data_IF_101829602860
#
_entry.id   IF_101829602860
#
_cell.length_a   1.000
_cell.length_b   1.000
_cell.length_c   1.000
_cell.angle_alpha   90.00
_cell.angle_beta   90.00
_cell.angle_gamma   90.00
#
_symmetry.space_group_name_H-M   'P 1'
#
loop_
_entity.id
_entity.type
_entity.pdbx_description
1 polymer ?
#
# COMPACT_ATOMS: atom_id res chain seq x y z
N UNK A 1 -18.12 -6.18 -11.28
CA UNK A 1 -18.12 -6.42 -12.41
C UNK A 1 -19.53 -6.14 -13.18
N UNK A 2 -20.52 -7.34 -12.72
CA UNK A 2 -22.24 -7.18 -13.05
C UNK A 2 -22.76 -5.57 -12.91
N UNK A 3 -22.37 -4.82 -11.86
CA UNK A 3 -22.84 -3.46 -11.29
C UNK A 3 -21.92 -2.30 -12.14
N UNK A 4 -21.02 -2.53 -13.02
CA UNK A 4 -19.59 -1.26 -13.90
C UNK A 4 -20.54 -1.77 -15.00
N UNK A 5 -20.85 -3.32 -15.53
CA UNK A 5 -21.50 -3.18 -16.84
C UNK A 5 -22.92 -2.86 -16.80
N UNK A 6 -23.62 -2.50 -15.80
CA UNK A 6 -24.94 -2.10 -16.02
C UNK A 6 -25.13 -0.46 -15.71
N UNK A 7 -24.23 -0.37 -15.06
CA UNK A 7 -24.00 1.63 -14.98
C UNK A 7 -23.20 1.98 -16.85
N UNK A 8 -22.36 1.05 -17.25
CA UNK A 8 -21.85 1.71 -18.78
C UNK A 8 -22.86 1.40 -19.91
N UNK A 9 -23.97 0.43 -19.70
CA UNK A 9 -24.76 0.38 -20.39
C UNK A 9 -25.90 0.84 -20.21
N UNK A 10 -26.12 1.39 -19.15
CA UNK A 10 -27.17 2.68 -18.41
C UNK A 10 -26.76 4.13 -19.06
N UNK A 11 -25.30 4.18 -19.25
CA UNK A 11 -24.50 5.30 -20.21
C UNK A 11 -24.87 5.53 -21.47
N UNK A 12 -24.41 3.99 -21.99
CA UNK A 12 -24.74 4.13 -23.35
C UNK A 12 -26.18 4.01 -24.09
N UNK A 13 -27.39 3.52 -23.04
CA UNK A 13 -28.47 3.53 -23.39
C UNK A 13 -29.05 5.00 -22.94
N UNK A 14 -28.73 5.81 -22.43
CA UNK A 14 -29.16 7.10 -21.92
C UNK A 14 -28.29 8.36 -22.77
N UNK A 15 -27.64 7.54 -23.28
CA UNK A 15 -26.79 8.95 -24.90
C UNK A 15 -27.46 8.36 -25.88
N UNK A 16 -27.90 7.09 -26.17
CA UNK A 16 -28.52 6.66 -27.09
C UNK A 16 -30.10 6.95 -27.64
N UNK A 17 -30.62 6.87 -26.08
CA UNK A 17 -31.88 7.58 -25.78
C UNK A 17 -31.94 9.01 -25.98
N UNK A 18 -31.40 9.73 -25.73
CA UNK A 18 -30.37 10.91 -25.80
C UNK A 18 -30.28 11.32 -27.33
N UNK A 19 -29.65 11.22 -28.01
CA UNK A 19 -29.42 10.87 -29.62
C UNK A 19 -30.03 10.90 -30.70
N UNK A 20 -31.17 9.90 -30.10
CA UNK A 20 -32.34 8.72 -30.29
C UNK A 20 -33.81 10.27 -30.55
N UNK A 21 -33.72 10.43 -28.94
CA UNK A 21 -35.31 11.88 -28.86
C UNK A 21 -34.70 13.04 -29.35
N UNK A 22 -33.22 13.22 -29.69
CA UNK A 22 -32.60 14.49 -30.21
C UNK A 22 -32.65 14.23 -31.36
N UNK A 23 -32.86 13.41 -32.30
CA UNK A 23 -32.72 12.53 -33.56
C UNK A 23 -34.50 12.69 -34.14
N UNK A 24 -35.38 12.26 -32.57
CA UNK A 24 -36.67 12.53 -33.36
C UNK A 24 -37.54 13.92 -33.07
N UNK A 25 -36.83 14.50 -32.49
CA UNK A 25 -36.95 15.77 -31.80
C UNK A 25 -36.98 16.37 -32.92
N UNK A 26 -35.56 16.86 -33.59
CA UNK A 26 -35.09 17.00 -35.07
C UNK A 26 -36.01 16.57 -35.85
N UNK A 27 -36.21 15.52 -35.94
CA UNK A 27 -37.13 14.76 -37.77
C UNK A 27 -38.40 15.52 -37.53
N UNK A 28 -39.12 15.34 -35.57
CA UNK A 28 -40.12 15.65 -35.60
C UNK A 28 -40.80 17.25 -36.16
N UNK A 29 -39.55 18.16 -35.39
CA UNK A 29 -39.81 19.29 -36.10
C UNK A 29 -39.30 19.56 -37.56
N UNK A 30 -38.44 19.20 -37.75
CA UNK A 30 -38.46 19.01 -39.63
C UNK A 30 -39.30 18.39 -40.77
N UNK A 31 -40.25 17.39 -39.63
CA UNK A 31 -41.24 16.56 -40.64
C UNK A 31 -42.47 17.30 -40.54
N UNK A 32 -42.55 18.56 -39.17
CA UNK A 32 -43.56 19.44 -39.26
C UNK A 32 -43.26 20.59 -40.08
N UNK A 33 -42.09 20.68 -40.31
CA UNK A 33 -41.47 21.80 -41.21
C UNK A 33 -41.98 21.34 -42.55
N UNK A 34 -41.66 20.45 -42.85
CA UNK A 34 -41.74 19.98 -44.82
C UNK A 34 -43.04 19.76 -44.71
N UNK A 35 -43.99 19.31 -43.71
CA UNK A 35 -45.45 19.36 -44.03
C UNK A 35 -46.06 20.54 -43.86
N UNK A 36 -45.77 21.43 -43.17
CA UNK A 36 -46.69 22.52 -43.56
C UNK A 36 -45.93 23.32 -44.87
N UNK A 37 -44.78 22.98 -45.05
CA UNK A 37 -43.75 23.81 -46.80
C UNK A 37 -44.56 22.82 -47.83
N UNK A 38 -45.35 21.77 -47.94
CA UNK A 38 -46.45 20.68 -48.91
C UNK A 38 -47.78 21.32 -48.64
N UNK A 39 -47.66 21.61 -47.68
CA UNK A 39 -49.65 22.19 -47.07
C UNK A 39 -49.57 23.93 -47.54
N UNK A 40 -48.50 24.22 -47.74
CA UNK A 40 -48.64 26.00 -48.40
C UNK A 40 -48.14 25.60 -49.80
N UNK A 41 -47.13 25.00 -50.22
CA UNK A 41 -47.45 24.68 -51.86
C UNK A 41 -48.53 24.42 -52.37
N UNK A 42 -49.23 23.24 -51.65
CA UNK A 42 -50.67 22.64 -51.89
C UNK A 42 -51.92 23.92 -51.79
N UNK A 43 -51.64 24.54 -50.79
CA UNK A 43 -52.79 25.34 -51.07
C UNK A 43 -52.36 26.85 -51.40
N UNK A 44 -51.36 26.77 -51.76
CA UNK A 44 -50.79 27.89 -53.78
C UNK A 44 -51.13 27.49 -54.96
N UNK A 45 -50.93 26.58 -55.13
CA UNK A 45 -51.29 25.19 -56.01
C UNK A 45 -52.94 25.70 -56.74
N UNK A 46 -53.75 24.98 -55.28
CA UNK A 46 -54.96 25.65 -55.31
C UNK A 46 -55.85 26.69 -55.72
N UNK A 47 -55.18 27.48 -55.36
CA UNK A 47 -55.38 29.09 -55.11
C UNK A 47 -55.41 29.79 -56.18
N UNK A 48 -53.92 28.95 -56.93
CA UNK A 48 -53.60 29.43 -58.63
C UNK A 48 -54.44 29.47 -59.43
N UNK A 49 -55.43 27.95 -59.29
CA UNK A 49 -56.05 27.26 -59.74
C UNK A 49 -57.45 27.79 -59.64
N UNK A 50 -58.04 28.29 -58.97
CA UNK A 50 -58.98 28.87 -58.31
C UNK A 50 -59.32 30.62 -58.80
N UNK A 51 -57.94 30.95 -59.05
CA UNK A 51 -58.39 32.75 -59.29
C UNK A 51 -57.41 32.58 -60.72
N UNK A 52 -57.33 31.57 -61.52
CA UNK A 52 -57.54 31.36 -62.72
C UNK A 52 -58.97 31.01 -63.32
N UNK A 53 -59.14 30.27 -62.55
CA UNK A 53 -61.14 30.24 -62.67
C UNK A 53 -61.69 31.45 -62.85
N UNK A 54 -61.42 32.39 -61.71
CA UNK A 54 -61.85 33.42 -61.31
C UNK A 54 -61.98 34.45 -62.49
N UNK A 55 -60.93 34.84 -63.55
CA UNK A 55 -60.65 36.05 -64.53
C UNK A 55 -60.20 37.21 -64.02
N UNK A 56 -59.81 37.41 -62.29
CA UNK A 56 -59.07 39.01 -62.17
C UNK A 56 -57.71 39.38 -62.06
N UNK A 57 -57.18 38.26 -62.89
CA UNK A 57 -55.51 38.86 -63.11
C UNK A 57 -55.08 38.19 -64.28
N UNK A 58 -54.42 38.79 -65.08
CA UNK A 58 -53.44 38.21 -66.48
C UNK A 58 -52.40 37.19 -65.95
N UNK A 59 -52.65 35.53 -66.18
CA UNK A 59 -52.43 34.58 -65.99
C UNK A 59 -50.91 34.20 -66.14
N UNK A 60 -50.75 35.18 -67.53
CA UNK A 60 -49.30 35.17 -67.99
C UNK A 60 -48.31 36.05 -67.38
N UNK A 61 -48.35 37.29 -66.62
CA UNK A 61 -47.56 37.91 -65.53
C UNK A 61 -46.85 37.14 -64.38
N UNK A 62 -48.15 36.61 -63.84
CA UNK A 62 -47.94 36.15 -62.35
C UNK A 62 -47.60 34.61 -62.43
N UNK A 63 -47.73 34.05 -63.14
CA UNK A 63 -46.73 32.34 -63.71
C UNK A 63 -45.58 32.97 -64.30
N UNK A 64 -45.57 34.01 -65.30
CA UNK A 64 -44.37 34.25 -65.32
C UNK A 64 -43.29 34.43 -64.30
N UNK A 65 -43.41 35.79 -63.42
CA UNK A 65 -42.71 35.88 -62.03
C UNK A 65 -42.53 35.25 -61.37
N UNK A 66 -43.86 34.05 -60.68
CA UNK A 66 -43.71 32.91 -60.38
C UNK A 66 -42.74 31.67 -60.88
N UNK A 67 -42.77 31.89 -62.12
CA UNK A 67 -41.24 30.97 -62.96
C UNK A 67 -40.16 31.40 -63.26
N UNK A 68 -39.83 32.55 -62.98
CA UNK A 68 -38.59 33.28 -62.73
C UNK A 68 -37.98 32.81 -61.57
N UNK A 69 -39.06 33.63 -60.23
CA UNK A 69 -38.56 33.09 -58.96
C UNK A 69 -38.12 31.64 -58.35
N UNK A 70 -38.98 30.80 -59.25
CA UNK A 70 -38.94 29.47 -58.82
C UNK A 70 -37.90 29.08 -59.60
N UNK A 71 -37.52 29.43 -60.81
CA UNK A 71 -36.53 29.24 -61.64
C UNK A 71 -34.97 29.66 -60.99
N UNK A 72 -35.28 30.65 -60.41
CA UNK A 72 -33.99 30.97 -59.60
C UNK A 72 -33.45 30.41 -58.27
N UNK A 73 -34.62 29.98 -57.78
CA UNK A 73 -34.54 29.11 -56.48
C UNK A 73 -33.84 27.65 -57.22
N UNK A 74 -34.31 27.39 -58.39
CA UNK A 74 -33.41 26.23 -58.77
C UNK A 74 -32.22 25.96 -59.76
N UNK A 75 -31.42 26.90 -59.77
CA UNK A 75 -30.85 27.12 -60.83
C UNK A 75 -29.51 28.10 -60.34
N UNK A 76 -30.09 28.39 -59.07
CA UNK A 76 -28.64 29.45 -58.14
C UNK A 76 -28.55 28.76 -57.10
N UNK A 77 -29.61 28.00 -56.21
CA UNK A 77 -29.37 27.70 -54.57
C UNK A 77 -29.51 28.83 -54.37
N UNK A 78 -30.58 30.40 -54.94
CA UNK A 78 -30.30 31.46 -53.90
C UNK A 78 -31.31 31.58 -53.36
N UNK A 79 -31.55 31.63 -52.04
CA UNK A 79 -32.50 31.69 -51.35
C UNK A 79 -32.76 33.08 -50.86
N UNK A 80 -31.71 34.43 -51.05
CA UNK A 80 -31.87 35.72 -51.04
C UNK A 80 -32.52 36.40 -51.91
N UNK A 81 -33.44 35.87 -52.67
CA UNK A 81 -34.29 36.83 -53.79
C UNK A 81 -35.47 36.92 -52.86
N UNK A 82 -35.61 38.00 -53.09
CA UNK A 82 -36.83 39.08 -52.71
C UNK A 82 -37.61 38.91 -53.42
N UNK A 83 -39.23 38.16 -52.37
CA UNK A 83 -40.66 37.91 -53.28
C UNK A 83 -41.44 39.23 -53.00
N UNK A 84 -41.34 40.07 -54.34
CA UNK A 84 -42.45 41.10 -53.94
C UNK A 84 -43.39 41.09 -53.97
N UNK A 85 -44.65 41.14 -52.63
CA UNK A 85 -46.24 40.65 -53.10
C UNK A 85 -46.78 42.06 -52.78
N UNK A 86 -47.90 41.90 -53.42
CA UNK A 86 -48.70 43.15 -52.79
C UNK A 86 -49.00 43.56 -51.57
N UNK A 87 -49.01 45.23 -51.31
CA UNK A 87 -49.75 45.51 -49.81
C UNK A 87 -50.77 44.74 -49.49
N UNK A 88 -50.72 43.81 -48.66
CA UNK A 88 -52.02 42.59 -47.43
C UNK A 88 -52.32 42.25 -49.03
N UNK A 89 -51.12 41.20 -49.60
CA UNK A 89 -51.32 39.81 -50.19
C UNK A 89 -51.35 38.89 -49.62
N UNK A 90 -52.23 38.00 -48.32
CA UNK A 90 -51.44 36.96 -48.07
C UNK A 90 -52.30 35.83 -48.64
N UNK A 91 -52.67 36.05 -49.66
CA UNK A 91 -53.68 34.44 -50.64
C UNK A 91 -53.07 34.20 -52.07
N UNK A 92 -52.38 35.55 -52.57
CA UNK A 92 -51.69 34.47 -53.61
C UNK A 92 -50.70 33.46 -53.37
N UNK A 93 -50.39 32.93 -54.69
CA UNK A 93 -49.06 31.70 -54.98
C UNK A 93 -47.81 32.63 -54.70
N UNK A 94 -47.63 33.97 -54.93
CA UNK A 94 -46.59 34.68 -54.45
C UNK A 94 -46.24 34.49 -53.28
N UNK A 95 -47.12 35.10 -52.68
CA UNK A 95 -47.05 35.20 -51.19
C UNK A 95 -47.14 33.50 -50.29
N UNK A 96 -47.10 32.46 -50.72
CA UNK A 96 -47.21 31.33 -50.71
C UNK A 96 -45.69 30.67 -51.10
N UNK A 97 -45.32 31.24 -52.07
CA UNK A 97 -43.26 31.02 -52.52
C UNK A 97 -42.81 31.65 -51.62
N UNK A 98 -42.94 32.92 -50.98
CA UNK A 98 -42.31 33.83 -50.09
C UNK A 98 -42.49 33.52 -48.44
N UNK A 99 -43.48 32.50 -48.21
CA UNK A 99 -43.22 32.03 -46.98
C UNK A 99 -42.59 30.42 -47.11
N UNK A 100 -42.73 29.97 -47.94
CA UNK A 100 -42.04 28.89 -48.25
C UNK A 100 -40.25 28.83 -48.79
N UNK A 101 -39.91 30.21 -49.19
CA UNK A 101 -38.61 30.95 -49.21
C UNK A 101 -38.02 30.89 -47.94
N UNK A 102 -38.89 32.00 -46.90
CA UNK A 102 -38.52 32.25 -45.62
C UNK A 102 -38.06 30.92 -44.27
N UNK A 103 -39.21 30.07 -44.73
CA UNK A 103 -38.84 29.10 -43.61
C UNK A 103 -37.87 28.17 -44.26
N UNK A 104 -37.79 27.55 -45.57
CA UNK A 104 -36.10 27.45 -46.03
C UNK A 104 -34.91 28.06 -45.47
N UNK A 105 -35.18 29.30 -45.85
CA UNK A 105 -33.80 30.30 -45.37
C UNK A 105 -34.19 30.21 -43.97
N UNK A 106 -34.72 30.34 -42.98
CA UNK A 106 -34.73 29.60 -41.89
C UNK A 106 -34.24 28.12 -41.58
N UNK A 107 -34.20 27.68 -42.50
CA UNK A 107 -34.00 26.23 -41.67
C UNK A 107 -32.58 25.89 -42.55
N UNK A 108 -32.03 26.31 -43.55
CA UNK A 108 -30.77 26.19 -44.01
C UNK A 108 -29.65 27.05 -42.32
N UNK A 109 -30.07 28.34 -42.46
CA UNK A 109 -29.57 29.53 -40.91
C UNK A 109 -29.55 28.12 -39.57
N UNK A 110 -30.83 27.34 -39.33
CA UNK A 110 -30.80 26.88 -38.28
C UNK A 110 -29.75 25.51 -38.17
N UNK A 111 -29.73 25.00 -39.96
CA UNK A 111 -29.03 24.09 -39.92
C UNK A 111 -27.03 24.15 -39.40
N UNK A 112 -27.21 25.35 -40.73
CA UNK A 112 -25.68 26.35 -40.06
C UNK A 112 -25.17 26.38 -38.99
N UNK A 113 -26.05 26.99 -37.91
CA UNK A 113 -25.94 27.05 -36.54
C UNK A 113 -25.57 25.72 -35.90
N UNK A 114 -26.21 24.94 -35.68
CA UNK A 114 -26.05 23.55 -35.62
C UNK A 114 -24.96 22.26 -36.30
N UNK A 115 -24.61 22.89 -37.12
CA UNK A 115 -23.44 21.97 -37.79
C UNK A 115 -22.02 22.78 -36.87
N UNK A 116 -22.17 24.44 -37.25
CA UNK A 116 -20.88 24.93 -36.18
C UNK A 116 -20.62 24.56 -35.07
N UNK A 117 -21.93 24.70 -34.16
CA UNK A 117 -22.06 24.03 -32.88
C UNK A 117 -21.48 22.77 -32.92
N UNK A 118 -21.72 21.44 -33.93
CA UNK A 118 -21.24 20.35 -33.78
C UNK A 118 -19.52 20.47 -34.36
N UNK A 119 -19.27 21.18 -34.63
CA UNK A 119 -18.26 20.98 -35.02
C UNK A 119 -17.10 21.75 -33.78
N UNK A 120 -17.54 22.59 -32.82
CA UNK A 120 -16.86 23.50 -32.16
C UNK A 120 -16.78 22.42 -31.26
N UNK A 121 -17.90 21.50 -30.85
CA UNK A 121 -18.19 20.47 -29.65
C UNK A 121 -17.63 19.65 -29.92
N UNK A 122 -16.88 18.85 -30.97
CA UNK A 122 -16.67 17.81 -31.90
C UNK A 122 -14.85 18.10 -31.43
N UNK A 123 -14.16 19.25 -31.44
CA UNK A 123 -13.05 19.82 -31.56
C UNK A 123 -12.86 20.03 -30.18
N UNK A 124 -13.78 20.67 -29.05
CA UNK A 124 -13.46 20.41 -27.65
C UNK A 124 -13.59 19.04 -27.27
N UNK A 125 -13.62 18.19 -27.84
CA UNK A 125 -14.16 16.31 -27.67
C UNK A 125 -12.85 15.80 -27.96
N UNK A 126 -11.87 16.52 -28.85
CA UNK A 126 -10.91 15.84 -28.79
C UNK A 126 -9.56 16.85 -28.36
N UNK A 127 -9.56 17.24 -27.95
CA UNK A 127 -9.31 18.58 -27.23
C UNK A 127 -9.00 17.51 -25.34
N UNK A 128 -10.41 17.63 -25.49
CA UNK A 128 -10.16 16.83 -24.14
C UNK A 128 -9.66 15.62 -23.74
N UNK A 129 -9.94 14.60 -24.67
CA UNK A 129 -9.26 12.92 -25.02
C UNK A 129 -7.60 13.10 -25.04
N UNK A 130 -7.19 14.41 -26.15
CA UNK A 130 -5.49 14.41 -25.74
C UNK A 130 -5.33 14.45 -24.13
N UNK A 131 -6.06 14.80 -23.12
CA UNK A 131 -5.41 15.42 -22.28
C UNK A 131 -5.84 14.40 -21.06
N UNK A 132 -7.01 13.45 -21.60
CA UNK A 132 -7.16 12.08 -21.25
C UNK A 132 -6.21 11.18 -21.28
N UNK A 133 -5.85 11.41 -22.89
CA UNK A 133 -4.33 10.12 -23.51
C UNK A 133 -3.23 10.60 -22.52
N UNK A 134 -2.80 11.46 -22.05
CA UNK A 134 -1.44 12.19 -21.61
C UNK A 134 -1.60 11.74 -20.14
N UNK A 135 -2.94 12.00 -19.33
CA UNK A 135 -3.02 11.61 -17.78
C UNK A 135 -3.21 9.68 -17.89
N UNK A 136 -3.67 9.30 -18.60
CA UNK A 136 -3.37 7.97 -18.86
C UNK A 136 -2.19 7.21 -18.61
N UNK A 137 -1.26 7.94 -19.58
CA UNK A 137 -0.40 7.11 -20.35
C UNK A 137 0.92 7.44 -18.88
N UNK A 138 0.46 8.55 -18.12
CA UNK A 138 1.40 9.08 -16.90
C UNK A 138 0.89 8.47 -15.54
N UNK A 139 -0.94 8.17 -15.84
CA UNK A 139 -0.86 6.77 -14.75
C UNK A 139 -0.77 5.69 -15.02
N UNK A 140 -0.15 4.85 -16.16
CA UNK A 140 0.40 3.44 -16.42
C UNK A 140 1.75 3.75 -16.15
N UNK A 141 2.09 4.57 -16.34
CA UNK A 141 3.61 5.04 -15.71
C UNK A 141 4.22 5.05 -14.21
N UNK A 142 3.48 5.60 -13.60
CA UNK A 142 3.08 6.02 -11.95
C UNK A 142 2.39 3.93 -11.56
N UNK A 143 1.61 3.36 -11.68
CA UNK A 143 1.28 2.34 -12.22
C UNK A 143 2.73 1.05 -12.21
N UNK A 144 3.32 1.42 -12.68
CA UNK A 144 4.50 0.29 -13.39
C UNK A 144 5.82 0.66 -12.12
N UNK A 145 6.20 1.98 -11.94
CA UNK A 145 6.70 1.92 -10.54
C UNK A 145 6.18 1.64 -9.26
N UNK A 146 4.84 1.89 -8.79
CA UNK A 146 4.56 1.36 -7.99
C UNK A 146 4.12 -0.36 -7.57
N UNK A 147 3.74 -0.90 -8.94
CA UNK A 147 3.81 -2.32 -8.70
C UNK A 147 5.57 -2.86 -8.80
N UNK A 148 6.83 -2.32 -9.12
CA UNK A 148 8.04 -2.62 -8.76
C UNK A 148 8.43 -2.26 -7.52
N UNK A 149 7.81 -1.27 -6.56
CA UNK A 149 7.58 -1.02 -5.59
C UNK A 149 7.44 -1.73 -4.53
N UNK A 150 6.08 -2.22 -4.73
CA UNK A 150 5.46 -3.23 -4.22
C UNK A 150 6.01 -5.12 -4.27
N UNK A 151 6.41 -5.35 -5.56
CA UNK A 151 7.64 -6.17 -5.45
C UNK A 151 8.56 -6.09 -4.52
N UNK A 152 9.41 -4.97 -4.71
CA UNK A 152 10.44 -5.14 -3.64
C UNK A 152 10.21 -4.87 -2.13
N UNK A 153 8.65 -4.67 -1.79
CA UNK A 153 8.05 -4.72 -0.23
C UNK A 153 7.67 -5.81 0.08
N UNK A 154 6.92 -6.68 -1.09
CA UNK A 154 7.18 -8.16 -0.73
C UNK A 154 8.20 -8.85 -0.54
N UNK A 155 9.53 -8.84 -1.20
CA UNK A 155 10.25 -9.60 -0.69
C UNK A 155 11.03 -8.79 0.69
N UNK A 156 11.15 -7.79 0.66
CA UNK A 156 11.79 -7.23 2.11
C UNK A 156 10.53 -8.14 3.52
N UNK A 157 9.21 -8.25 3.29
CA UNK A 157 8.62 -8.32 4.43
C UNK A 157 9.27 -9.59 4.32
N UNK A 158 9.07 -10.53 3.09
CA UNK A 158 9.67 -12.33 3.47
C UNK A 158 10.69 -12.25 4.42
N UNK A 159 11.59 -11.84 3.66
CA UNK A 159 12.90 -11.48 4.33
C UNK A 159 12.78 -11.57 5.66
N UNK A 160 12.10 -10.27 6.25
CA UNK A 160 11.49 -9.99 7.72
C UNK A 160 11.09 -11.29 8.51
N UNK A 161 10.23 -12.15 7.93
CA UNK A 161 9.62 -13.15 8.50
C UNK A 161 10.98 -14.04 8.33
N UNK A 162 12.00 -14.38 7.58
CA UNK A 162 12.90 -15.46 7.16
C UNK A 162 13.30 -15.20 8.81
N UNK A 163 14.00 -13.80 8.83
CA UNK A 163 14.58 -13.59 9.98
C UNK A 163 14.73 -13.39 11.13
N UNK A 164 12.83 -13.06 11.27
CA UNK A 164 12.35 -13.30 12.47
C UNK A 164 12.29 -14.89 12.83
N UNK A 165 12.24 -15.69 11.94
CA UNK A 165 11.96 -17.20 12.57
C UNK A 165 13.74 -17.65 12.96
N UNK A 166 14.49 -17.75 11.81
CA UNK A 166 15.70 -17.43 12.52
C UNK A 166 16.02 -16.92 13.72
N UNK A 167 15.75 -15.58 13.95
CA UNK A 167 15.91 -15.03 15.54
C UNK A 167 15.54 -15.76 16.61
N UNK A 168 13.83 -16.23 16.30
CA UNK A 168 13.51 -17.26 17.66
C UNK A 168 14.51 -18.52 17.54
N UNK A 169 14.56 -19.50 16.64
CA UNK A 169 15.89 -20.23 16.78
C UNK A 169 16.72 -19.96 17.56
N UNK A 170 17.28 -18.93 17.58
CA UNK A 170 18.87 -18.59 17.85
C UNK A 170 18.52 -17.99 19.33
N UNK A 171 17.65 -17.43 19.69
CA UNK A 171 17.10 -17.48 21.23
C UNK A 171 17.25 -17.93 21.88
N UNK A 172 15.99 -19.16 21.34
CA UNK A 172 16.06 -20.40 21.95
C UNK A 172 17.35 -21.15 22.41
N UNK A 173 17.76 -21.00 21.27
CA UNK A 173 19.25 -21.94 21.79
C UNK A 173 20.21 -21.27 22.75
N UNK A 174 20.05 -19.73 22.79
CA UNK A 174 20.59 -19.21 23.66
C UNK A 174 20.07 -19.44 25.12
N UNK A 175 18.56 -19.83 25.48
CA UNK A 175 18.18 -19.45 26.44
C UNK A 175 18.35 -20.93 26.36
N UNK A 176 18.43 -21.91 25.88
CA UNK A 176 19.16 -23.50 26.00
C UNK A 176 19.92 -23.92 27.14
N UNK A 177 21.09 -23.06 26.35
CA UNK A 177 22.36 -22.60 26.67
C UNK A 177 22.59 -22.33 28.54
N UNK A 178 22.23 -21.12 28.32
CA UNK A 178 21.95 -20.26 29.43
C UNK A 178 21.20 -21.17 30.84
N UNK A 179 20.04 -21.59 30.17
CA UNK A 179 19.62 -22.87 31.48
C UNK A 179 20.53 -23.70 31.73
N UNK A 180 20.95 -24.83 30.85
CA UNK A 180 22.08 -25.31 31.27
C UNK A 180 23.59 -25.06 32.41
N UNK A 181 24.18 -23.54 31.51
CA UNK A 181 25.00 -23.38 32.27
C UNK A 181 24.76 -22.75 33.37
N UNK A 182 23.30 -21.68 34.22
CA UNK A 182 22.96 -21.08 35.04
C UNK A 182 22.61 -22.36 35.77
N UNK A 183 21.87 -23.26 35.67
CA UNK A 183 21.37 -24.18 36.60
C UNK A 183 21.99 -25.37 36.94
N UNK A 184 22.36 -25.93 35.89
CA UNK A 184 23.09 -27.16 35.97
C UNK A 184 24.46 -26.89 36.62
N UNK A 185 25.32 -26.28 35.41
CA UNK A 185 26.63 -26.25 36.15
C UNK A 185 27.20 -25.36 37.22
N UNK A 186 26.45 -24.39 37.61
CA UNK A 186 26.66 -23.67 38.75
C UNK A 186 26.16 -24.13 39.82
N UNK A 187 25.22 -25.11 39.75
CA UNK A 187 24.47 -26.11 41.07
C UNK A 187 25.71 -27.23 41.21
N UNK A 188 26.25 -27.34 40.38
CA UNK A 188 27.18 -28.68 40.85
C UNK A 188 28.86 -27.75 41.27
N UNK A 189 29.03 -26.86 40.90
CA UNK A 189 30.06 -25.79 41.50
C UNK A 189 29.74 -25.66 42.66
N UNK A 190 28.39 -25.18 43.28
CA UNK A 190 28.39 -24.66 44.44
C UNK A 190 28.29 -25.55 45.39
N UNK A 191 27.52 -27.29 44.96
CA UNK A 191 27.81 -28.55 45.88
C UNK A 191 28.89 -28.76 45.99
N UNK A 192 29.97 -28.65 45.23
CA UNK A 192 31.63 -28.97 44.88
C UNK A 192 32.05 -27.88 46.02
N UNK A 193 32.22 -26.55 46.08
CA UNK A 193 32.45 -25.51 47.25
C UNK A 193 32.04 -26.33 48.27
N UNK A 194 30.74 -26.52 48.58
CA UNK A 194 30.18 -27.14 49.71
C UNK A 194 30.69 -27.64 50.39
N UNK A 195 31.06 -29.10 49.49
CA UNK A 195 32.00 -30.52 49.95
C UNK A 195 33.30 -29.44 50.56
N UNK A 196 34.20 -28.88 49.93
CA UNK A 196 35.53 -28.66 49.88
C UNK A 196 35.50 -28.19 51.58
N UNK A 197 34.57 -26.94 51.72
CA UNK A 197 34.21 -26.70 52.88
C UNK A 197 33.80 -27.22 53.71
N UNK A 198 33.48 -28.47 53.80
CA UNK A 198 32.84 -29.38 54.95
C UNK A 198 34.30 -29.89 55.08
N UNK A 199 35.01 -30.13 54.14
CA UNK A 199 36.29 -31.39 54.59
C UNK A 199 36.96 -30.17 55.22
N UNK A 200 37.21 -29.20 54.34
CA UNK A 200 38.47 -27.96 55.19
C UNK A 200 37.64 -27.90 56.85
N UNK A 201 36.90 -28.09 57.33
CA UNK A 201 36.85 -27.91 58.77
C UNK A 201 36.65 -28.95 59.56
N UNK A 202 36.59 -30.11 58.77
CA UNK A 202 37.23 -31.43 59.73
C UNK A 202 38.85 -31.18 59.84
N UNK A 203 39.39 -30.85 58.47
CA UNK A 203 40.65 -30.73 59.06
C UNK A 203 41.39 -29.56 60.24
N UNK A 204 40.13 -28.48 60.26
CA UNK A 204 40.58 -27.67 61.56
C UNK A 204 40.24 -28.45 62.68
N UNK A 205 39.01 -29.07 62.64
CA UNK A 205 38.85 -30.53 64.09
C UNK A 205 40.42 -31.34 64.39
N UNK A 206 40.82 -31.70 63.19
CA UNK A 206 42.08 -32.66 63.30
C UNK A 206 43.23 -31.84 63.54
N UNK A 207 43.45 -30.94 63.33
CA UNK A 207 44.67 -30.11 63.58
C UNK A 207 44.33 -29.69 64.83
N UNK A 208 43.27 -29.30 65.66
CA UNK A 208 43.00 -29.04 66.78
C UNK A 208 43.14 -30.19 67.54
N UNK A 209 43.00 -31.39 67.53
CA UNK A 209 43.70 -32.73 68.26
C UNK A 209 45.12 -33.05 68.21
N UNK A 210 45.71 -32.48 67.06
CA UNK A 210 47.37 -32.61 66.83
C UNK A 210 47.59 -31.81 67.78
N UNK A 211 47.37 -30.30 67.82
CA UNK A 211 47.56 -29.03 68.58
C UNK A 211 47.44 -29.68 70.35
N UNK A 212 46.09 -29.93 70.69
CA UNK A 212 46.59 -31.04 71.82
C UNK A 212 47.29 -31.87 72.44
N UNK A 213 47.51 -33.12 71.62
CA UNK A 213 48.58 -33.74 71.27
C UNK A 213 50.23 -33.36 71.72
N UNK A 214 50.57 -32.01 70.86
CA UNK A 214 51.58 -31.47 70.92
C UNK A 214 51.90 -30.86 72.12
N UNK A 215 50.32 -30.53 72.84
CA UNK A 215 50.63 -29.58 74.05
C UNK A 215 50.68 -30.82 75.26
N UNK A 216 50.11 -31.70 75.31
CA UNK A 216 50.08 -32.75 76.32
C UNK A 216 51.94 -33.58 76.23
N UNK A 217 52.01 -33.81 74.90
CA UNK A 217 54.02 -34.23 74.85
C UNK A 217 54.92 -33.09 75.36
N UNK A 218 54.57 -31.95 75.44
CA UNK A 218 55.36 -30.87 76.09
C UNK A 218 55.05 -31.04 77.07
N UNK A 219 53.68 -31.15 77.82
CA UNK A 219 53.76 -31.14 79.25
C UNK A 219 54.86 -32.53 80.08
N UNK A 220 54.34 -33.72 79.43
CA UNK A 220 54.91 -34.87 79.71
C UNK A 220 56.32 -34.55 79.55
N UNK A 221 57.11 -34.21 78.54
CA UNK A 221 58.23 -34.49 78.33
C UNK A 221 58.84 -33.32 79.54
N UNK A 222 58.63 -32.12 79.99
CA UNK A 222 58.52 -31.14 80.89
C UNK A 222 58.82 -32.64 82.59
N UNK A 223 57.79 -32.82 82.70
CA UNK A 223 57.63 -33.56 83.81
C UNK A 223 58.71 -34.85 84.03
N UNK A 224 59.05 -35.68 82.38
CA UNK A 224 60.14 -36.27 82.48
C UNK A 224 61.40 -35.74 82.96
N UNK A 225 61.65 -34.39 82.03
CA UNK A 225 62.96 -33.86 82.59
C UNK A 225 62.57 -33.17 84.12
N UNK A 226 62.23 -32.76 84.91
CA UNK A 226 61.68 -32.63 86.25
C UNK A 226 62.68 -34.03 86.92
N UNK A 227 62.29 -35.06 86.91
CA UNK A 227 62.10 -36.51 87.07
C UNK A 227 63.37 -36.78 87.30
N UNK A 228 64.08 -36.49 85.93
CA UNK A 228 65.35 -36.96 85.56
C UNK A 228 66.79 -35.97 86.40
N UNK A 229 66.14 -34.93 86.22
CA UNK A 229 66.95 -33.81 86.96
C UNK A 229 66.92 -34.28 88.92
N UNK A 230 65.74 -34.74 89.21
CA UNK A 230 65.58 -35.36 90.90
C UNK A 230 66.63 -36.41 90.89
N UNK A 231 66.76 -37.60 89.97
CA UNK A 231 67.88 -38.77 90.00
C UNK A 231 69.32 -38.03 89.84
N UNK A 232 69.64 -36.89 89.79
CA UNK A 232 70.78 -36.40 89.61
C UNK A 232 71.83 -37.32 88.57
N UNK A 233 72.98 -37.54 88.44
CA UNK A 233 73.93 -38.18 88.08
C UNK A 233 73.22 -39.70 86.76
N UNK A 234 72.83 -40.25 87.58
CA UNK A 234 71.78 -40.96 86.46
C UNK A 234 70.47 -40.99 85.76
N UNK A 235 70.40 -39.33 85.90
CA UNK A 235 69.31 -39.09 85.07
C UNK A 235 69.47 -38.32 83.76
N UNK A 236 71.15 -38.06 83.70
CA UNK A 236 71.38 -37.14 82.33
C UNK A 236 71.27 -37.70 81.10
N UNK A 237 70.86 -39.22 80.56
CA UNK A 237 70.54 -39.24 79.48
C UNK A 237 69.09 -39.05 79.21
N UNK A 238 67.99 -39.23 80.39
CA UNK A 238 66.60 -39.23 80.13
C UNK A 238 66.13 -37.60 80.14
N UNK A 239 67.78 -37.02 80.92
CA UNK A 239 66.94 -35.86 80.54
C UNK A 239 67.42 -34.85 79.41
N UNK A 240 68.53 -34.99 78.60
CA UNK A 240 68.15 -34.88 76.78
C UNK A 240 67.37 -35.53 75.85
N UNK A 241 66.86 -36.66 76.61
CA UNK A 241 65.95 -37.11 75.66
C UNK A 241 64.85 -36.53 75.45
N UNK A 242 64.47 -36.01 77.13
CA UNK A 242 63.07 -35.30 77.82
C UNK A 242 63.00 -33.78 77.17
N UNK A 243 64.17 -33.37 76.83
CA UNK A 243 64.78 -32.08 75.51
C UNK A 243 64.39 -32.04 74.36
N UNK A 244 64.79 -32.86 74.18
CA UNK A 244 64.22 -33.43 72.42
C UNK A 244 63.17 -33.67 72.48
N UNK A 245 62.40 -34.37 73.12
CA UNK A 245 61.27 -34.39 73.26
C UNK A 245 60.41 -33.41 73.33
N UNK A 246 60.70 -32.47 74.12
CA UNK A 246 59.94 -31.31 74.32
C UNK A 246 60.08 -29.73 73.38
N UNK A 247 61.44 -29.77 72.52
CA UNK A 247 61.81 -29.44 71.38
C UNK A 247 60.92 -30.11 70.15
N UNK A 248 60.85 -31.14 69.86
CA UNK A 248 59.76 -32.04 69.07
C UNK A 248 58.36 -31.36 69.07
N UNK A 249 57.81 -31.67 70.40
CA UNK A 249 56.65 -30.95 70.84
C UNK A 249 56.17 -29.53 70.47
N UNK A 250 57.04 -28.86 70.84
CA UNK A 250 56.92 -27.23 70.60
C UNK A 250 56.63 -27.10 68.72
N UNK A 251 57.86 -27.64 68.36
CA UNK A 251 57.63 -27.74 66.77
C UNK A 251 56.33 -28.35 66.23
N UNK A 252 55.91 -29.65 66.62
CA UNK A 252 54.78 -29.78 66.20
C UNK A 252 53.69 -29.15 66.64
N UNK A 253 53.65 -28.14 67.36
CA UNK A 253 52.45 -26.98 67.84
C UNK A 253 52.05 -26.02 66.81
N UNK A 254 53.95 -25.67 66.39
CA UNK A 254 53.90 -24.38 66.00
C UNK A 254 53.27 -24.83 64.37
N UNK A 255 53.54 -25.97 63.75
CA UNK A 255 53.60 -26.29 62.54
C UNK A 255 51.78 -26.77 62.63
N UNK A 256 51.38 -27.25 63.29
CA UNK A 256 49.76 -27.12 63.71
C UNK A 256 49.22 -26.40 63.40
N UNK A 257 49.66 -25.05 64.12
CA UNK A 257 48.96 -23.36 63.78
C UNK A 257 49.38 -23.13 62.70
N UNK A 258 50.31 -23.31 62.05
CA UNK A 258 50.49 -22.64 60.62
C UNK A 258 49.51 -23.43 59.86
N UNK A 259 49.44 -24.74 59.50
CA UNK A 259 48.35 -25.37 59.13
C UNK A 259 47.04 -24.94 59.11
N UNK A 260 46.75 -24.55 60.17
CA UNK A 260 45.20 -24.35 60.85
C UNK A 260 45.38 -22.78 59.87
N UNK A 261 46.39 -21.87 60.35
CA UNK A 261 45.99 -20.54 59.12
C UNK A 261 45.78 -20.49 57.95
N UNK A 262 46.75 -21.91 57.11
CA UNK A 262 46.39 -22.07 55.76
C UNK A 262 44.94 -22.68 55.72
N UNK A 263 44.69 -23.28 56.40
CA UNK A 263 43.23 -24.18 55.77
C UNK A 263 42.56 -22.93 56.39
N UNK A 264 42.02 -22.02 57.22
CA UNK A 264 41.58 -20.69 57.65
C UNK A 264 41.31 -20.38 56.57
N UNK A 265 42.64 -19.35 55.99
CA UNK A 265 42.54 -18.89 54.69
C UNK A 265 41.26 -19.73 53.30
N UNK A 266 41.67 -20.66 53.36
CA UNK A 266 41.12 -21.66 51.93
C UNK A 266 40.04 -21.50 52.31
N UNK A 267 39.32 -21.82 53.92
CA UNK A 267 38.01 -21.42 53.66
C UNK A 267 37.14 -20.18 53.25
N UNK A 268 38.23 -19.28 53.74
CA UNK A 268 37.55 -17.74 53.21
C UNK A 268 37.23 -17.76 52.12
N UNK A 269 38.58 -18.12 51.61
CA UNK A 269 38.56 -18.03 49.85
C UNK A 269 37.47 -18.89 49.26
N UNK A 270 37.15 -20.17 49.59
CA UNK A 270 36.07 -20.90 48.92
C UNK A 270 34.41 -20.36 49.38
N UNK A 271 34.19 -19.62 50.56
CA UNK A 271 33.37 -18.72 51.14
C UNK A 271 32.98 -17.73 49.40
N UNK A 272 33.85 -17.11 49.67
CA UNK A 272 33.70 -15.53 48.32
C UNK A 272 33.96 -16.44 47.48
N UNK A 273 34.80 -17.72 46.98
CA UNK A 273 34.46 -18.33 45.69
C UNK A 273 32.95 -18.89 45.14
N UNK A 274 32.15 -19.24 46.84
CA UNK A 274 30.55 -20.12 46.54
C UNK A 274 30.02 -18.26 46.22
N UNK A 275 29.89 -17.45 46.86
CA UNK A 275 29.10 -15.49 46.33
C UNK A 275 29.61 -15.02 44.98
N UNK A 276 30.39 -15.69 44.66
CA UNK A 276 30.61 -15.16 43.25
C UNK A 276 29.91 -15.87 42.13
N UNK A 277 29.94 -17.10 42.86
CA UNK A 277 29.03 -18.67 42.09
C UNK A 277 27.87 -17.71 41.71
N UNK A 278 27.38 -18.04 42.88
CA UNK A 278 25.82 -17.74 43.05
C UNK A 278 25.67 -16.60 42.20
N UNK A 279 25.96 -15.55 42.47
CA UNK A 279 25.65 -13.66 41.46
C UNK A 279 26.35 -14.37 40.08
N UNK A 280 26.57 -15.00 39.81
CA UNK A 280 27.37 -15.60 38.02
C UNK A 280 25.61 -16.55 37.93
N UNK A 281 25.13 -17.31 38.80
CA UNK A 281 23.75 -18.12 38.67
C UNK A 281 22.75 -17.26 38.58
N UNK A 282 22.63 -16.20 39.32
CA UNK A 282 21.61 -15.07 39.68
C UNK A 282 21.85 -14.33 37.87
N UNK A 283 22.93 -14.04 37.83
CA UNK A 283 23.03 -13.21 36.17
C UNK A 283 22.22 -14.19 34.85
N UNK A 284 23.07 -15.53 35.30
CA UNK A 284 22.27 -16.13 33.74
C UNK A 284 20.61 -16.54 34.15
N UNK A 285 19.71 -16.35 35.22
CA UNK A 285 18.73 -16.54 35.46
C UNK A 285 18.24 -14.65 34.93
N UNK A 286 18.93 -13.96 35.13
CA UNK A 286 18.11 -12.51 34.14
C UNK A 286 18.75 -12.41 32.59
N UNK A 287 19.56 -13.55 32.06
CA UNK A 287 20.01 -13.61 30.81
C UNK A 287 18.69 -14.22 30.18
N UNK A 288 18.48 -15.32 30.78
CA UNK A 288 17.12 -16.30 30.33
C UNK A 288 16.10 -15.53 30.05
N UNK A 289 15.68 -14.24 30.95
CA UNK A 289 14.07 -13.64 31.50
C UNK A 289 14.70 -12.22 30.13
N UNK A 290 15.55 -11.62 29.74
CA UNK A 290 15.97 -11.17 28.60
C UNK A 290 16.08 -11.68 27.15
N UNK A 291 16.22 -13.10 27.00
CA UNK A 291 15.76 -13.99 26.14
C UNK A 291 14.81 -14.01 25.92
N UNK A 292 14.07 -14.34 26.84
CA UNK A 292 12.37 -14.33 26.37
C UNK A 292 11.90 -13.32 25.92
N UNK A 293 11.98 -12.22 26.54
CA UNK A 293 11.80 -10.90 25.92
C UNK A 293 11.38 -10.78 24.65
N UNK A 294 13.20 -11.07 23.96
CA UNK A 294 13.82 -11.21 22.49
C UNK A 294 12.44 -12.28 21.75
N UNK A 295 12.33 -13.59 22.46
CA UNK A 295 11.29 -14.32 21.68
C UNK A 295 10.02 -13.42 21.64
N UNK A 296 9.58 -13.02 22.21
CA UNK A 296 8.37 -12.18 22.46
C UNK A 296 8.23 -11.34 21.52
N UNK A 297 9.21 -10.37 21.52
CA UNK A 297 9.40 -9.62 19.97
C UNK A 297 9.37 -10.15 18.60
N UNK A 298 10.16 -11.14 18.80
CA UNK A 298 10.21 -12.05 17.45
C UNK A 298 9.04 -12.60 17.07
N UNK A 299 8.12 -13.05 17.86
CA UNK A 299 6.58 -13.28 18.06
C UNK A 299 6.21 -12.02 17.14
N UNK A 300 6.30 -10.92 17.74
CA UNK A 300 5.18 -9.96 17.25
C UNK A 300 5.86 -9.96 16.32
N UNK A 301 6.92 -9.51 15.84
CA UNK A 301 7.59 -8.91 14.08
C UNK A 301 6.83 -10.36 13.31
N UNK A 302 6.67 -11.83 13.46
CA UNK A 302 6.71 -12.56 12.47
C UNK A 302 5.11 -12.31 12.51
N UNK A 303 4.24 -12.28 13.39
CA UNK A 303 3.04 -11.38 13.40
C UNK A 303 2.87 -10.56 12.44
N UNK A 304 3.15 -9.25 12.69
CA UNK A 304 3.47 -8.15 12.03
C UNK A 304 3.31 -8.78 10.40
N UNK A 305 4.44 -9.39 10.24
CA UNK A 305 4.95 -9.11 8.93
C UNK A 305 4.15 -10.33 8.37
N UNK A 306 2.98 -11.19 8.71
CA UNK A 306 2.50 -11.97 8.06
C UNK A 306 1.46 -11.30 7.43
N UNK A 307 0.52 -10.32 8.68
CA UNK A 307 -0.32 -9.41 8.45
C UNK A 307 0.09 -8.51 7.36
N UNK A 308 1.28 -7.71 7.13
CA UNK A 308 2.15 -6.81 6.04
C UNK A 308 1.49 -7.84 4.55
N UNK A 309 2.39 -8.48 5.11
CA UNK A 309 2.09 -9.42 3.35
C UNK A 309 0.30 -9.93 2.99
N UNK A 310 -0.25 -9.85 3.92
CA UNK A 310 -1.60 -10.07 3.59
C UNK A 310 -2.49 -8.93 2.88
N UNK A 311 -1.70 -7.32 3.32
CA UNK A 311 -2.13 -6.25 3.31
C UNK A 311 -1.59 -6.07 1.49
N UNK A 312 -0.47 -6.09 1.95
CA UNK A 312 0.52 -6.22 0.45
C UNK A 312 -0.10 -7.09 -0.77
N UNK A 313 -1.07 -8.11 -0.19
CA UNK A 313 -1.32 -8.95 -1.61
C UNK A 313 -2.66 -7.93 -1.54
N UNK A 314 -3.64 -7.40 -1.30
CA UNK A 314 -4.71 -6.73 -1.67
C UNK A 314 -4.27 -5.33 -1.83
N UNK A 315 -3.11 -4.41 -1.58
CA UNK A 315 -2.78 -3.64 -2.60
C UNK A 315 -2.52 -4.25 -3.78
N UNK A 316 -1.50 -5.37 -3.74
CA UNK A 316 -1.47 -5.87 -5.67
C UNK A 316 -2.90 -5.71 -6.18
N UNK A 317 -3.69 -6.39 -5.28
CA UNK A 317 -5.28 -6.65 -6.38
C UNK A 317 -5.38 -5.24 -6.99
N UNK A 318 -5.57 -4.44 -5.94
CA UNK A 318 -6.16 -2.87 -6.11
C UNK A 318 -4.88 -2.56 -7.42
N UNK A 319 -4.21 -2.30 -7.46
CA UNK A 319 -2.89 -2.17 -8.53
C UNK A 319 -3.48 -2.86 -9.76
N UNK A 320 -3.74 -3.99 -9.86
CA UNK A 320 -3.91 -4.70 -11.14
C UNK A 320 -5.30 -4.05 -11.57
N UNK A 321 -6.14 -4.38 -10.84
CA UNK A 321 -7.77 -3.29 -11.13
C UNK A 321 -7.45 -2.07 -11.65
N UNK A 322 -6.73 -1.32 -11.01
CA UNK A 322 -6.43 0.02 -11.73
C UNK A 322 -5.92 0.11 -12.75
N UNK A 323 -4.54 -0.88 -13.22
CA UNK A 323 -3.95 -0.93 -14.83
C UNK A 323 -5.08 -1.25 -15.54
N UNK A 324 -6.33 -2.22 -15.19
CA UNK A 324 -7.14 -2.85 -16.01
C UNK A 324 -8.14 -1.66 -16.02
N UNK A 325 -8.54 -0.51 -15.13
CA UNK A 325 -8.89 0.77 -15.94
C UNK A 325 -8.29 1.77 -16.22
N UNK A 326 -7.08 1.55 -16.39
CA UNK A 326 -5.95 2.39 -16.91
C UNK A 326 -5.92 2.05 -18.43
N UNK A 327 -5.82 0.54 -19.11
CA UNK A 327 -6.10 -0.16 -20.39
C UNK A 327 -7.50 0.64 -20.61
N UNK A 328 -8.82 0.39 -19.87
CA UNK A 328 -10.11 0.39 -20.47
C UNK A 328 -9.80 2.21 -21.21
N UNK A 329 -9.36 2.81 -20.26
CA UNK A 329 -10.01 4.45 -20.71
C UNK A 329 -9.01 4.75 -21.81
N UNK A 330 -7.86 4.30 -22.33
CA UNK A 330 -6.98 4.15 -23.30
C UNK A 330 -8.12 3.58 -24.26
N UNK A 331 -8.42 2.49 -24.72
CA UNK A 331 -9.58 2.41 -25.65
C UNK A 331 -10.44 3.13 -25.91
N UNK A 332 -11.09 3.88 -24.24
CA UNK A 332 -12.12 4.95 -24.48
C UNK A 332 -11.72 6.07 -25.05
N UNK A 333 -10.12 6.48 -24.81
CA UNK A 333 -9.84 7.49 -25.58
C UNK A 333 -9.83 7.47 -27.27
N UNK A 334 -9.66 6.27 -27.36
CA UNK A 334 -9.57 6.06 -28.70
C UNK A 334 -10.70 5.97 -29.85
N UNK A 335 -11.47 5.24 -29.13
CA UNK A 335 -12.92 4.98 -29.40
C UNK A 335 -13.77 6.89 -29.82
N UNK A 336 -13.63 7.53 -28.12
CA UNK A 336 -14.26 8.83 -28.41
C UNK A 336 -13.43 9.97 -29.12
N UNK A 337 -12.12 8.96 -29.69
CA UNK A 337 -11.29 10.28 -30.69
C UNK A 337 -11.93 9.82 -32.07
N UNK A 338 -11.54 9.06 -31.97
CA UNK A 338 -12.37 8.23 -33.76
C UNK A 338 -14.01 9.33 -33.43
N UNK A 339 -14.88 8.54 -32.90
CA UNK A 339 -16.41 9.15 -32.72
C UNK A 339 -16.27 11.08 -32.83
N UNK A 340 -15.69 11.86 -31.99
CA UNK A 340 -15.22 13.02 -32.45
C UNK A 340 -14.87 13.69 -33.93
N UNK A 341 -13.84 12.88 -34.61
CA UNK A 341 -13.51 13.18 -36.07
C UNK A 341 -14.45 12.72 -36.96
N UNK A 342 -15.29 11.87 -36.61
CA UNK A 342 -16.21 10.92 -37.40
C UNK A 342 -17.54 12.48 -37.49
N UNK A 343 -17.87 12.86 -36.02
CA UNK A 343 -18.92 13.73 -36.33
C UNK A 343 -18.43 15.26 -36.68
N UNK A 344 -17.18 15.83 -36.17
CA UNK A 344 -16.33 16.91 -37.15
C UNK A 344 -16.58 16.83 -38.79
N UNK A 345 -16.36 15.39 -39.69
CA UNK A 345 -16.27 15.07 -40.93
C UNK A 345 -18.19 15.10 -40.97
N UNK A 346 -18.88 14.48 -40.71
CA UNK A 346 -20.41 15.06 -40.77
C UNK A 346 -20.73 16.05 -40.93
N UNK A 347 -20.60 16.97 -40.04
CA UNK A 347 -20.97 18.74 -39.58
C UNK A 347 -20.18 19.12 -40.83
N UNK A 348 -19.06 18.91 -41.18
CA UNK A 348 -18.27 19.72 -42.49
C UNK A 348 -19.26 19.25 -43.76
N UNK A 349 -19.36 18.05 -43.82
CA UNK A 349 -19.86 17.26 -45.46
C UNK A 349 -21.69 18.58 -45.58
N UNK A 350 -22.17 18.41 -44.05
CA UNK A 350 -23.68 18.93 -43.89
C UNK A 350 -23.57 20.50 -44.37
N UNK A 351 -22.72 21.09 -43.40
CA UNK A 351 -21.90 22.19 -43.90
C UNK A 351 -22.03 22.64 -45.23
N UNK A 352 -21.05 21.86 -45.76
CA UNK A 352 -20.66 21.66 -47.05
C UNK A 352 -22.33 22.19 -48.25
N UNK A 353 -23.08 21.09 -47.95
CA UNK A 353 -24.38 21.12 -48.92
C UNK A 353 -25.20 22.20 -48.39
N UNK A 354 -24.65 22.62 -47.07
CA UNK A 354 -25.78 23.71 -46.62
C UNK A 354 -25.24 25.28 -47.48
N UNK A 355 -23.97 25.15 -47.46
CA UNK A 355 -23.69 26.16 -47.66
C UNK A 355 -23.96 26.58 -48.97
N UNK A 356 -24.27 26.06 -49.67
CA UNK A 356 -24.70 25.91 -51.42
C UNK A 356 -25.36 27.48 -51.26
N UNK A 357 -26.39 26.78 -50.65
CA UNK A 357 -27.80 27.66 -50.38
C UNK A 357 -27.29 29.76 -49.72
N UNK A 358 -27.40 30.44 -51.23
CA UNK A 358 -27.50 31.32 -50.24
C UNK A 358 -28.69 32.03 -50.04
N UNK A 359 -28.32 32.60 -48.41
CA UNK A 359 -29.28 33.16 -47.50
C UNK A 359 -29.20 34.77 -47.32
N UNK A 360 -29.82 35.42 -47.08
CA UNK A 360 -29.97 36.70 -47.06
C UNK A 360 -29.08 37.32 -45.32
#
# INVERSE_FOLDING_TARGET
MWLRAATLLGLVALSAVALTTLYQSMMKERTAQLSNLVVLAHAAAQKAHDKEKSGALSREDAIKEATRTIGSFVDKDNLAVEVHTLPIDTTSILHAISAMRDNLAHLVRQVRDSTDSITTASSEIAAGNGDLSARTESQASALQETAASMEQLTSTVQQNAANARRADELARAASDMAVRGGGEVVHEVVGTMGSIEQSSRKIVDIISVIDGIAFQTNILALNAAVEAARAGEQGRGFAVVASEVRGLAQRSAAAAKEIKTLIDDSVAKVGIGTQLVERAGTTMGDVVQGVKSVTAMVAEISAASSEQSAGIAQVNQAVTQMDQGTQQNAALVEEALAAAQSLSQQALALSQVVGKFRVA
#
